data_IF_656370335315
#
_entry.id   IF_656370335315
#
_cell.length_a   1.000
_cell.length_b   1.000
_cell.length_c   1.000
_cell.angle_alpha   90.00
_cell.angle_beta   90.00
_cell.angle_gamma   90.00
#
_symmetry.space_group_name_H-M   'P 1'
#
loop_
_entity.id
_entity.type
_entity.pdbx_description
1 polymer ?
#
# COMPACT_ATOMS: atom_id res chain seq x y z
N UNK A 1 9.94 -25.38 -7.43
CA UNK A 1 9.13 -25.10 -6.80
C UNK A 1 7.81 -24.83 -7.57
N UNK A 2 6.80 -25.65 -6.33
CA UNK A 2 5.24 -25.59 -6.26
C UNK A 2 4.17 -24.55 -6.56
N UNK A 3 3.58 -24.57 -7.52
CA UNK A 3 2.38 -23.51 -7.26
C UNK A 3 2.21 -22.81 -6.23
N UNK A 4 1.96 -23.34 -4.95
CA UNK A 4 1.07 -23.02 -4.14
C UNK A 4 2.25 -22.30 -2.99
N UNK A 5 3.79 -22.82 -3.76
CA UNK A 5 4.98 -21.91 -3.05
C UNK A 5 5.13 -20.26 -3.48
N UNK A 6 4.85 -20.42 -4.86
CA UNK A 6 5.07 -19.24 -5.53
C UNK A 6 3.95 -18.38 -5.08
N UNK A 7 3.06 -18.62 -5.18
CA UNK A 7 1.51 -17.90 -4.58
C UNK A 7 1.74 -16.88 -3.56
N UNK A 8 2.11 -17.93 -2.20
CA UNK A 8 2.50 -17.92 -1.30
C UNK A 8 3.78 -16.79 -0.93
N UNK A 9 5.00 -16.66 -1.48
CA UNK A 9 5.72 -16.07 -1.77
C UNK A 9 5.72 -14.37 -2.25
N UNK A 10 4.52 -14.02 -3.38
CA UNK A 10 3.95 -13.26 -3.25
C UNK A 10 3.15 -12.67 -2.31
N UNK A 11 1.92 -12.95 -1.69
CA UNK A 11 1.28 -13.12 -0.74
C UNK A 11 2.09 -12.09 0.22
N UNK A 12 3.27 -12.88 0.75
CA UNK A 12 4.14 -12.03 1.62
C UNK A 12 4.83 -10.88 1.28
N UNK A 13 5.40 -10.86 0.30
CA UNK A 13 5.75 -9.58 -0.96
C UNK A 13 4.87 -8.47 -0.36
N UNK A 14 3.29 -8.75 -0.72
CA UNK A 14 2.64 -7.92 -0.57
C UNK A 14 2.21 -7.69 0.58
N UNK A 15 1.69 -8.56 0.97
CA UNK A 15 1.46 -8.20 3.02
C UNK A 15 2.60 -7.00 3.86
N UNK A 16 3.78 -7.33 3.21
CA UNK A 16 5.48 -7.05 3.93
C UNK A 16 4.71 -5.26 3.49
N UNK A 17 4.62 -4.97 2.11
CA UNK A 17 4.76 -3.69 1.52
C UNK A 17 3.49 -3.02 1.54
N UNK A 18 2.06 -3.61 1.91
CA UNK A 18 0.86 -3.10 2.76
C UNK A 18 0.76 -2.42 3.58
N UNK A 19 1.36 -3.54 4.46
CA UNK A 19 1.57 -3.17 5.85
C UNK A 19 2.40 -1.69 6.25
N UNK A 20 3.29 -2.03 5.44
CA UNK A 20 4.33 -0.78 5.92
C UNK A 20 3.83 0.82 4.78
N UNK A 21 2.72 0.65 3.89
CA UNK A 21 2.81 1.74 3.14
C UNK A 21 1.54 2.16 4.21
N UNK A 22 0.56 0.96 4.79
CA UNK A 22 -0.47 1.84 5.93
C UNK A 22 0.05 2.35 6.95
N UNK A 23 1.47 1.40 7.77
CA UNK A 23 2.23 2.56 8.75
C UNK A 23 2.57 3.87 8.41
N UNK A 24 2.88 3.82 7.28
CA UNK A 24 4.25 5.41 7.09
C UNK A 24 2.53 6.17 6.94
N UNK A 25 2.07 6.09 6.50
CA UNK A 25 0.59 6.93 5.94
C UNK A 25 0.05 7.52 6.92
N UNK A 26 -0.29 6.46 8.12
CA UNK A 26 -0.15 6.45 9.47
C UNK A 26 -0.02 7.67 10.42
N UNK A 27 1.64 7.31 10.34
CA UNK A 27 2.62 8.33 11.08
C UNK A 27 2.62 9.67 10.33
N UNK A 28 2.89 9.43 8.85
CA UNK A 28 2.81 10.99 8.31
C UNK A 28 1.48 11.50 7.98
N UNK A 29 0.32 11.14 8.46
CA UNK A 29 -0.71 11.70 8.57
C UNK A 29 -0.60 12.04 6.93
N UNK A 30 -1.12 10.87 6.21
CA UNK A 30 -1.34 11.26 4.96
C UNK A 30 -2.54 9.95 4.83
N UNK A 31 -3.72 10.76 3.93
CA UNK A 31 -5.19 10.72 3.69
C UNK A 31 -5.15 9.60 2.10
N UNK A 32 -4.50 8.87 2.56
CA UNK A 32 -4.25 7.63 1.19
C UNK A 32 -5.84 7.44 0.61
N UNK A 33 -7.05 7.18 1.35
CA UNK A 33 -7.68 7.01 0.52
C UNK A 33 -8.59 8.13 -0.44
N UNK A 34 -8.05 8.79 0.24
CA UNK A 34 -8.36 10.26 -0.46
C UNK A 34 -8.22 10.37 -2.07
N UNK A 35 -9.20 11.17 -3.62
CA UNK A 35 -8.56 11.00 -4.39
C UNK A 35 -7.46 12.19 -4.80
N UNK A 36 -6.75 11.39 -5.07
CA UNK A 36 -5.15 12.34 -5.74
C UNK A 36 -4.13 12.31 -5.03
N UNK A 37 -4.35 11.55 -3.50
CA UNK A 37 -3.31 11.63 -2.25
C UNK A 37 -2.32 10.75 -2.65
N UNK A 38 -2.34 9.29 -3.58
CA UNK A 38 -0.87 8.49 -3.88
C UNK A 38 -0.66 9.25 -4.84
N UNK A 39 -0.70 10.08 -6.02
CA UNK A 39 -0.38 10.66 -6.99
C UNK A 39 0.66 11.98 -6.52
N UNK A 40 -0.01 12.45 -5.44
CA UNK A 40 0.63 13.69 -4.78
C UNK A 40 2.11 13.10 -3.97
N UNK A 41 1.95 12.12 -3.63
CA UNK A 41 2.57 11.30 -2.63
C UNK A 41 4.04 10.86 -4.06
N UNK A 42 3.50 10.01 -4.96
CA UNK A 42 4.34 9.90 -5.91
C UNK A 42 5.38 11.25 -6.68
N UNK A 43 4.50 12.12 -6.80
CA UNK A 43 5.32 13.47 -6.87
C UNK A 43 5.93 14.21 -5.72
N UNK A 44 6.58 13.35 -4.88
CA UNK A 44 7.02 13.76 -3.44
C UNK A 44 6.43 15.23 -3.29
N UNK A 45 4.98 15.92 -3.21
CA UNK A 45 4.44 16.88 -3.11
C UNK A 45 4.07 16.60 -1.42
N UNK A 46 5.02 17.10 -0.32
CA UNK A 46 5.46 17.38 1.17
C UNK A 46 3.90 17.71 1.54
N UNK A 47 2.84 18.64 0.89
CA UNK A 47 2.19 19.07 1.38
C UNK A 47 0.92 18.43 1.64
N UNK A 48 0.85 17.14 1.08
CA UNK A 48 -0.48 16.59 1.54
C UNK A 48 -0.02 15.83 2.89
N UNK A 49 1.03 15.95 3.30
CA UNK A 49 1.68 15.47 4.82
C UNK A 49 0.94 16.26 5.93
N UNK A 50 0.21 15.61 6.97
CA UNK A 50 -0.54 15.96 8.30
C UNK A 50 0.30 16.27 8.75
N UNK A 51 1.29 16.18 9.33
CA UNK A 51 2.33 15.53 10.27
C UNK A 51 3.76 15.94 9.93
N UNK A 52 4.81 16.52 11.11
CA UNK A 52 6.05 17.29 10.66
C UNK A 52 7.20 15.87 10.53
N UNK A 53 6.77 15.02 9.85
CA UNK A 53 7.50 13.94 9.94
C UNK A 53 8.16 13.58 8.23
N UNK A 54 8.61 14.33 7.78
CA UNK A 54 9.56 13.93 6.42
C UNK A 54 10.32 12.94 6.11
N UNK A 55 10.48 11.97 7.12
CA UNK A 55 11.22 10.93 7.16
C UNK A 55 9.75 9.64 6.88
N UNK A 56 8.73 10.01 7.67
CA UNK A 56 7.46 8.86 7.22
C UNK A 56 7.05 9.03 6.06
N UNK A 57 7.04 10.47 5.13
CA UNK A 57 6.49 10.92 3.87
C UNK A 57 7.35 10.01 2.90
N UNK A 58 8.81 10.04 3.37
CA UNK A 58 9.64 9.55 2.02
C UNK A 58 9.57 8.46 2.29
N UNK A 59 9.38 7.28 3.29
CA UNK A 59 9.56 5.90 3.82
C UNK A 59 8.02 5.54 2.89
N UNK A 60 6.95 5.85 3.01
CA UNK A 60 5.47 5.97 2.53
C UNK A 60 5.78 6.24 0.57
N UNK A 61 6.32 6.94 0.72
CA UNK A 61 6.46 7.30 -1.26
C UNK A 61 7.25 6.08 -1.53
N UNK A 62 8.49 5.57 -1.20
CA UNK A 62 8.80 4.71 -1.34
C UNK A 62 8.57 3.05 -1.48
N UNK A 63 7.56 3.19 -0.20
CA UNK A 63 6.73 1.18 -0.42
C UNK A 63 6.10 1.83 -1.27
N UNK A 64 5.22 2.99 -1.30
CA UNK A 64 4.36 3.11 -2.60
C UNK A 64 5.29 2.71 -4.33
N UNK A 65 6.23 3.10 -4.47
CA UNK A 65 6.87 2.79 -5.89
C UNK A 65 7.08 1.51 -5.50
N UNK A 66 7.69 0.81 -4.47
CA UNK A 66 7.89 -0.19 -4.45
C UNK A 66 6.74 -1.40 -4.77
N UNK A 67 5.58 -1.10 -4.45
CA UNK A 67 4.77 -1.77 -4.58
C UNK A 67 3.69 -2.01 -6.08
N UNK A 68 4.47 -0.58 -7.23
CA UNK A 68 4.14 -1.11 -8.80
C UNK A 68 5.36 -2.09 -9.22
N UNK A 69 6.33 -1.67 -8.44
CA UNK A 69 7.77 -2.82 -9.16
C UNK A 69 7.34 -4.29 -9.19
N UNK A 70 6.82 -4.01 -7.47
CA UNK A 70 6.07 -5.65 -7.26
C UNK A 70 5.27 -6.30 -7.51
N UNK A 71 4.24 -5.19 -7.83
CA UNK A 71 3.01 -5.73 -8.81
C UNK A 71 2.87 -6.29 -10.31
N UNK A 72 3.88 -5.24 -10.81
CA UNK A 72 4.56 -5.52 -12.42
C UNK A 72 4.84 -7.20 -12.64
N UNK A 73 6.06 -7.30 -11.59
CA UNK A 73 6.55 -8.62 -11.51
C UNK A 73 5.39 -9.94 -11.16
N UNK A 74 4.52 -9.28 -10.42
CA UNK A 74 3.68 -10.37 -10.02
C UNK A 74 2.81 -10.57 -11.27
N UNK A 75 2.24 -9.27 -12.07
CA UNK A 75 1.51 -9.89 -13.41
C UNK A 75 2.21 -10.16 -14.42
N UNK A 76 3.42 -10.35 -14.87
CA UNK A 76 4.41 -11.69 -15.13
C UNK A 76 4.59 -12.63 -15.26
N UNK A 77 4.56 -12.68 -14.18
CA UNK A 77 4.61 -14.02 -13.27
C UNK A 77 3.21 -15.15 -12.96
N UNK A 78 2.07 -14.36 -12.03
CA UNK A 78 1.04 -14.96 -12.17
C UNK A 78 -0.27 -14.75 -12.75
N UNK A 79 -0.25 -13.58 -13.96
CA UNK A 79 -1.13 -12.79 -14.38
C UNK A 79 -1.66 -11.89 -13.75
N UNK A 80 -2.78 -11.26 -14.22
CA UNK A 80 -3.23 -9.78 -13.81
C UNK A 80 -4.75 -9.99 -12.97
N UNK A 81 -5.09 -11.15 -13.23
CA UNK A 81 -6.62 -11.44 -12.15
C UNK A 81 -5.81 -12.22 -10.25
N UNK A 82 -5.09 -13.13 -10.72
CA UNK A 82 -4.47 -13.73 -9.48
C UNK A 82 -4.01 -13.00 -8.73
N UNK A 83 -3.33 -12.13 -9.11
CA UNK A 83 -2.07 -10.53 -8.67
C UNK A 83 -3.43 -9.48 -7.77
N UNK A 84 -4.33 -9.13 -8.95
CA UNK A 84 -5.42 -8.18 -8.04
C UNK A 84 -6.09 -9.25 -7.11
N UNK A 85 -6.74 -10.14 -7.15
CA UNK A 85 -7.35 -10.64 -6.08
C UNK A 85 -6.45 -11.09 -5.26
N UNK A 86 -5.60 -11.17 -4.93
CA UNK A 86 -4.41 -11.27 -3.54
C UNK A 86 -3.78 -9.84 -2.86
N UNK A 87 -4.23 -8.33 -3.89
CA UNK A 87 -3.55 -7.69 -3.20
C UNK A 87 -5.20 -7.16 -2.67
N UNK A 88 -6.35 -7.41 -3.06
CA UNK A 88 -7.95 -7.26 -2.79
C UNK A 88 -7.87 -8.00 -1.07
N UNK A 89 -7.27 -9.08 -0.75
CA UNK A 89 -7.84 -10.10 0.00
C UNK A 89 -6.69 -9.19 0.87
N UNK A 90 -5.59 -9.06 0.86
CA UNK A 90 -4.19 -8.26 1.95
C UNK A 90 -4.89 -6.65 2.20
N UNK A 91 -5.30 -6.14 1.30
CA UNK A 91 -6.09 -4.87 1.67
C UNK A 91 -7.05 -4.91 2.39
N UNK A 92 -8.19 -6.44 2.30
CA UNK A 92 -9.51 -6.39 3.48
C UNK A 92 -8.70 -6.46 4.40
N UNK A 93 -8.21 -7.62 4.35
CA UNK A 93 -7.36 -7.82 6.11
C UNK A 93 -6.52 -6.74 6.69
N UNK A 94 -6.07 -5.44 5.82
CA UNK A 94 -5.29 -4.77 6.69
C UNK A 94 -6.23 -3.64 7.21
N UNK A 95 -7.46 -2.91 6.46
CA UNK A 95 -8.62 -2.18 6.56
C UNK A 95 -8.59 -1.89 8.17
N UNK A 96 -9.35 -3.08 8.71
CA UNK A 96 -9.65 -3.29 9.87
C UNK A 96 -8.25 -2.48 10.99
N UNK A 97 -7.44 -2.66 10.44
CA UNK A 97 -6.30 -2.19 11.65
C UNK A 97 -5.97 -1.00 11.25
N UNK A 98 -6.28 -0.27 10.62
CA UNK A 98 -5.93 1.32 10.48
C UNK A 98 -7.01 1.92 9.80
N UNK A 99 -8.19 1.60 10.11
CA UNK A 99 -9.71 2.38 10.17
C UNK A 99 -9.32 3.87 10.77
N UNK A 100 -10.25 4.69 10.07
CA UNK A 100 -9.97 6.22 10.42
C UNK A 100 -8.87 7.22 10.15
N UNK A 101 -7.90 5.89 9.84
CA UNK A 101 -6.06 6.34 9.85
C UNK A 101 -5.80 6.52 8.68
N UNK A 102 -6.49 6.19 7.40
CA UNK A 102 -5.95 6.56 6.09
C UNK A 102 -6.78 7.12 5.24
N UNK A 103 -7.83 8.26 5.57
CA UNK A 103 -9.00 8.55 5.31
C UNK A 103 -9.95 7.85 4.41
N UNK A 104 -11.06 8.53 4.22
CA UNK A 104 -12.38 7.54 4.15
C UNK A 104 -13.55 8.32 4.65
N UNK A 105 -14.60 7.91 4.23
CA UNK A 105 -15.95 8.04 4.89
C UNK A 105 -15.95 7.06 6.91
N UNK A 106 -15.95 7.94 8.05
CA UNK A 106 -16.14 7.34 9.01
C UNK A 106 -17.09 6.04 8.84
N UNK A 107 -16.96 4.71 9.06
CA UNK A 107 -17.90 3.98 9.37
C UNK A 107 -19.02 4.59 10.69
N UNK A 108 -20.37 4.98 10.30
CA UNK A 108 -20.98 5.76 10.95
C UNK A 108 -21.69 3.97 11.69
#
# INVERSE_FOLDING_TARGET
MSEATHAQFWNDQFETLITEIARQATVAQVPLANPGIVEAVLRNDEATCGSSNPVAFRKLREALMMVFVVQKKAYDQLGPLETEAMIAEIRAALVPRFTGKLGGPAAG
#
